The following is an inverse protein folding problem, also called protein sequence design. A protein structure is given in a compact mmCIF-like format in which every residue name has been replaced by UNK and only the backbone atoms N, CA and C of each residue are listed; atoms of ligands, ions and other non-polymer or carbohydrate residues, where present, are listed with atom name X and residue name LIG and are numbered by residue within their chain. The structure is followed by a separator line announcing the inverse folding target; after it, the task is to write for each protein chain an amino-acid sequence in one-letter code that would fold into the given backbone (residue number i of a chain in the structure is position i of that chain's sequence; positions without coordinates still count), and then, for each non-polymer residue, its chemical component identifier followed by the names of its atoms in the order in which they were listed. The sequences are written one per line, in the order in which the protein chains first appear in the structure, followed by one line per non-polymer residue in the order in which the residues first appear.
data_IF_889561011865
#
_entry.id   IF_889561011865
#
_cell.length_a   1.000
_cell.length_b   1.000
_cell.length_c   1.000
_cell.angle_alpha   90.00
_cell.angle_beta   90.00
_cell.angle_gamma   90.00
#
_symmetry.space_group_name_H-M   'P 1'
#
loop_
_entity.id
_entity.type
_entity.pdbx_description
1 polymer ?
#
# COMPACT_ATOMS: atom_id res chain seq x y z
N UNK A 1 -4.67 40.11 -6.55
CA UNK A 1 -4.26 38.78 -6.89
C UNK A 1 -3.89 37.84 -6.41
N UNK A 2 -4.17 36.97 -5.48
CA UNK A 2 -3.19 36.01 -4.92
C UNK A 2 -3.19 34.24 -5.62
N UNK A 3 -2.50 33.94 -6.09
CA UNK A 3 -2.57 32.24 -6.57
C UNK A 3 -1.68 31.63 -5.75
N UNK A 4 -2.36 30.89 -4.87
CA UNK A 4 -1.47 29.86 -3.96
C UNK A 4 -1.66 28.51 -4.68
N UNK A 5 -0.54 28.10 -5.08
CA UNK A 5 -0.20 26.81 -5.89
C UNK A 5 0.83 25.95 -4.54
N UNK A 6 -0.33 25.44 -4.09
CA UNK A 6 0.25 24.14 -3.11
C UNK A 6 0.79 23.13 -4.41
N UNK A 7 2.25 23.06 -4.16
CA UNK A 7 2.95 22.33 -5.04
C UNK A 7 3.12 20.76 -4.71
N UNK A 8 2.34 20.43 -5.32
CA UNK A 8 1.76 19.24 -5.17
C UNK A 8 2.81 18.68 -6.51
N UNK A 9 3.71 17.95 -5.20
CA UNK A 9 5.24 17.26 -5.88
C UNK A 9 4.29 15.89 -6.22
N UNK A 10 3.76 16.15 -7.30
CA UNK A 10 3.83 14.79 -8.06
C UNK A 10 4.91 14.06 -7.76
N UNK A 11 5.13 13.42 -6.83
CA UNK A 11 6.12 12.77 -6.74
C UNK A 11 6.03 11.57 -7.47
N UNK A 12 7.32 11.47 -8.31
CA UNK A 12 7.35 10.10 -9.21
C UNK A 12 6.93 8.73 -8.11
N UNK A 13 5.60 8.44 -9.01
CA UNK A 13 5.31 7.07 -8.24
C UNK A 13 6.16 6.09 -8.05
N UNK A 14 6.67 5.90 -6.61
CA UNK A 14 7.48 5.34 -5.60
C UNK A 14 6.70 4.06 -4.94
N UNK A 15 7.48 3.20 -4.45
CA UNK A 15 6.93 2.05 -3.71
C UNK A 15 6.41 2.76 -2.80
N UNK A 16 5.42 2.03 -2.16
CA UNK A 16 4.61 2.17 -1.13
C UNK A 16 5.57 1.83 0.18
N UNK A 17 6.42 0.89 0.08
CA UNK A 17 7.58 0.29 1.64
C UNK A 17 8.47 1.48 1.86
N UNK A 18 7.79 1.65 2.85
CA UNK A 18 9.12 2.79 3.82
C UNK A 18 10.42 2.55 3.44
N UNK A 19 11.06 3.56 2.79
CA UNK A 19 13.16 3.63 2.19
C UNK A 19 12.77 2.70 1.01
N UNK A 20 11.97 2.76 0.05
CA UNK A 20 11.95 1.46 -0.56
C UNK A 20 12.38 3.22 -2.06
N UNK A 21 13.63 3.11 -2.96
CA UNK A 21 13.40 4.30 -3.60
C UNK A 21 12.87 3.21 -5.42
N UNK A 22 12.39 1.70 -5.34
CA UNK A 22 12.67 1.53 -6.38
C UNK A 22 11.56 2.18 -7.66
N UNK A 23 11.41 2.00 -8.57
CA UNK A 23 10.44 2.37 -10.03
C UNK A 23 9.44 1.23 -9.33
N UNK A 24 8.55 1.54 -9.67
CA UNK A 24 7.65 0.77 -10.01
C UNK A 24 6.67 0.32 -11.35
N UNK A 25 6.67 -1.05 -11.75
CA UNK A 25 6.60 -1.69 -12.76
C UNK A 25 5.79 -1.33 -13.85
N UNK A 26 4.40 -0.97 -13.02
CA UNK A 26 3.69 -0.09 -14.10
C UNK A 26 2.92 1.00 -13.06
N UNK A 27 2.67 2.13 -13.74
CA UNK A 27 1.49 3.53 -13.04
C UNK A 27 0.28 3.11 -12.40
N UNK A 28 -0.13 1.53 -12.21
CA UNK A 28 -1.19 1.01 -11.53
C UNK A 28 -0.95 0.05 -10.54
N UNK A 29 0.59 -0.54 -10.40
CA UNK A 29 0.98 -0.81 -9.14
C UNK A 29 1.00 -0.15 -7.93
N UNK A 30 1.00 -0.65 -6.76
CA UNK A 30 1.76 0.73 -5.35
C UNK A 30 2.99 0.38 -5.00
N UNK A 31 3.31 -1.42 -5.23
CA UNK A 31 4.93 -1.95 -5.43
C UNK A 31 5.83 -1.88 -6.40
N UNK A 32 7.24 -1.53 -5.98
CA UNK A 32 8.49 -2.34 -6.99
C UNK A 32 8.00 -3.85 -7.52
N UNK A 33 8.80 -4.33 -8.47
CA UNK A 33 8.33 -5.83 -8.31
C UNK A 33 9.00 -6.57 -7.40
N UNK A 34 10.28 -5.44 -6.96
CA UNK A 34 10.98 -6.51 -5.67
C UNK A 34 9.78 -6.71 -4.30
N UNK A 35 8.75 -5.65 -4.41
CA UNK A 35 7.91 -5.78 -3.44
C UNK A 35 6.38 -6.48 -3.99
N UNK A 36 6.52 -6.60 -4.87
CA UNK A 36 4.73 -7.36 -5.74
C UNK A 36 4.31 -7.87 -4.52
N UNK A 37 5.14 -9.26 -3.73
CA UNK A 37 4.40 -9.98 -2.87
C UNK A 37 3.27 -9.35 -2.01
N UNK A 38 4.21 -8.23 -1.40
CA UNK A 38 3.13 -7.13 -0.53
C UNK A 38 1.86 -6.76 -0.95
N UNK A 39 1.68 -6.78 -2.13
CA UNK A 39 0.30 -6.39 -2.83
C UNK A 39 -1.01 -7.39 -2.52
N UNK A 40 -0.19 -8.53 -2.32
CA UNK A 40 -0.88 -9.67 -2.67
C UNK A 40 -0.58 -10.30 -0.83
N UNK A 41 -0.26 -9.12 0.35
CA UNK A 41 -0.29 -9.55 1.27
C UNK A 41 -1.55 -8.50 1.96
N UNK A 42 -2.15 -8.65 3.14
CA UNK A 42 -3.64 -8.07 3.38
C UNK A 42 -2.81 -6.68 3.95
N UNK A 43 -3.35 -5.57 3.18
CA UNK A 43 -3.39 -3.95 3.52
C UNK A 43 -3.10 -3.42 4.67
N UNK A 44 -3.90 -4.79 6.10
CA UNK A 44 -4.22 -4.31 7.31
C UNK A 44 -2.57 -4.77 8.40
N UNK A 45 -2.48 -3.38 8.85
CA UNK A 45 -1.03 -3.15 9.60
C UNK A 45 -1.26 -4.72 10.69
N UNK A 46 -0.59 -5.74 10.72
CA UNK A 46 0.00 -6.08 11.90
C UNK A 46 -0.80 -7.59 11.58
N UNK A 47 -1.13 -7.71 10.05
CA UNK A 47 -1.85 -9.00 9.63
C UNK A 47 -1.06 -9.33 8.13
N UNK A 48 -0.23 -10.54 8.59
CA UNK A 48 0.41 -11.50 7.82
C UNK A 48 -0.30 -12.35 6.82
N UNK A 49 -1.31 -12.49 6.60
CA UNK A 49 -2.31 -12.91 5.93
C UNK A 49 -2.55 -12.66 4.08
N UNK A 50 -2.46 -13.68 3.21
CA UNK A 50 -2.76 -13.60 2.13
C UNK A 50 -4.07 -12.71 1.59
N UNK A 51 -4.07 -11.56 1.07
CA UNK A 51 -4.99 -10.36 0.37
C UNK A 51 -5.85 -11.76 -0.51
N UNK A 52 -7.34 -11.45 -0.45
CA UNK A 52 -8.18 -12.16 -1.30
C UNK A 52 -8.26 -11.68 -2.55
N UNK A 53 -8.16 -12.55 -3.75
CA UNK A 53 -8.30 -11.78 -4.97
C UNK A 53 -9.17 -11.03 -5.62
N UNK A 54 -8.76 -10.08 -5.74
CA UNK A 54 -9.49 -9.18 -6.45
C UNK A 54 -10.29 -7.81 -5.28
N UNK A 55 -9.23 -8.14 -4.02
CA UNK A 55 -9.35 -7.40 -2.59
C UNK A 55 -8.01 -7.51 -2.23
N UNK A 56 -7.88 -5.88 -1.47
CA UNK A 56 -6.42 -5.95 -0.76
C UNK A 56 -6.82 -6.08 0.64
N UNK A 57 -7.72 -6.97 0.89
CA UNK A 57 -7.60 -7.48 2.47
C UNK A 57 -7.72 -8.77 2.66
N UNK A 58 -7.59 -9.99 3.77
CA UNK A 58 -7.97 -11.00 3.66
C UNK A 58 -9.54 -11.34 3.69
N UNK A 59 -9.80 -12.01 3.40
CA UNK A 59 -11.58 -12.50 3.63
C UNK A 59 -12.09 -12.65 5.08
N UNK A 60 -11.24 -12.81 5.91
CA UNK A 60 -11.10 -12.51 7.62
C UNK A 60 -11.02 -10.81 7.80
N UNK A 61 -11.90 -10.45 7.36
CA UNK A 61 -12.21 -9.27 8.15
C UNK A 61 -13.06 -8.64 9.36
N UNK A 62 -12.95 -9.74 9.93
CA UNK A 62 -13.34 -10.01 11.37
C UNK A 62 -12.39 -10.62 12.39
N UNK A 63 -12.64 -9.96 13.71
CA UNK A 63 -11.55 -10.49 14.64
C UNK A 63 -10.48 -10.72 14.20
N UNK A 64 -9.12 -11.47 13.37
CA UNK A 64 -8.17 -11.84 13.79
C UNK A 64 -6.62 -10.78 13.29
N UNK A 65 -7.25 -9.76 12.50
CA UNK A 65 -6.19 -8.84 12.30
C UNK A 65 -6.92 -7.03 13.26
N UNK A 66 -7.74 -6.92 14.02
CA UNK A 66 -8.18 -6.42 14.29
C UNK A 66 -6.81 -6.20 16.24
N UNK A 67 -5.97 -6.28 16.34
CA UNK A 67 -5.18 -6.00 17.23
C UNK A 67 -5.54 -5.02 18.12
N UNK A 68 -7.59 -5.09 18.86
CA UNK A 68 -8.00 -4.46 19.98
C UNK A 68 -7.12 -4.99 20.76
N UNK A 69 -5.73 -4.63 21.39
CA UNK A 69 -5.75 -5.20 22.66
C UNK A 69 -5.94 -3.55 23.63
N UNK A 70 -7.20 -3.66 24.10
CA UNK A 70 -7.72 -2.80 25.39
C UNK A 70 -9.62 -4.06 25.50
#
# INVERSE_FOLDING_TARGET
QSVVLDGITLGHPCCAVYNCKLPLPTNQSHYCEAHHTKERECSINGCSNAAKMGFKTCATGNMSCLGIQI
#
